data_IF_512000315352
#
_entry.id   IF_512000315352
#
_cell.length_a   1.000
_cell.length_b   1.000
_cell.length_c   1.000
_cell.angle_alpha   90.00
_cell.angle_beta   90.00
_cell.angle_gamma   90.00
#
_symmetry.space_group_name_H-M   'P 1'
#
loop_
_entity.id
_entity.type
_entity.pdbx_description
1 polymer ?
#
# COMPACT_ATOMS: atom_id res chain seq x y z
N UNK A 1 12.45 -12.20 -12.66
CA UNK A 1 11.65 -12.64 -13.93
C UNK A 1 12.25 -11.44 -15.31
N UNK A 2 12.41 -11.58 -16.78
CA UNK A 2 12.08 -11.40 -17.54
C UNK A 2 11.20 -10.43 -18.38
N UNK A 3 11.62 -9.03 -18.49
CA UNK A 3 10.33 -8.12 -19.31
C UNK A 3 9.62 -8.46 -20.05
N UNK A 4 8.71 -8.97 -20.19
CA UNK A 4 7.54 -9.04 -20.69
C UNK A 4 7.27 -8.19 -22.49
N UNK A 5 7.83 -7.22 -22.23
CA UNK A 5 7.39 -5.74 -23.05
C UNK A 5 8.74 -5.22 -22.83
N UNK A 6 8.75 -4.77 -24.55
CA UNK A 6 9.51 -3.79 -24.71
C UNK A 6 9.48 -2.25 -24.09
N UNK A 7 8.68 -2.14 -23.37
CA UNK A 7 7.85 -1.05 -22.36
C UNK A 7 8.50 -1.72 -21.41
N UNK A 8 8.57 -2.26 -20.58
CA UNK A 8 8.95 -3.17 -19.49
C UNK A 8 10.30 -3.22 -19.49
N UNK A 9 11.33 -2.90 -20.43
CA UNK A 9 12.80 -2.88 -20.51
C UNK A 9 13.27 -1.41 -20.41
N UNK A 10 12.25 -0.17 -20.85
CA UNK A 10 12.83 0.95 -20.37
C UNK A 10 11.71 1.50 -19.07
N UNK A 11 12.52 1.94 -17.94
CA UNK A 11 11.64 2.58 -16.92
C UNK A 11 11.36 3.87 -17.20
N UNK A 12 11.34 4.65 -18.11
CA UNK A 12 11.41 6.09 -18.44
C UNK A 12 10.12 5.64 -19.74
N UNK A 13 10.14 4.83 -20.11
CA UNK A 13 8.95 4.51 -21.41
C UNK A 13 8.05 4.33 -20.26
N UNK A 14 7.75 3.19 -19.77
CA UNK A 14 6.96 2.30 -18.93
C UNK A 14 6.37 3.61 -18.10
N UNK A 15 7.12 4.69 -17.03
CA UNK A 15 6.68 5.49 -16.53
C UNK A 15 5.77 6.37 -16.94
N UNK A 16 6.19 6.88 -18.55
CA UNK A 16 5.17 7.86 -19.03
C UNK A 16 3.86 7.28 -19.70
N UNK A 17 3.95 5.59 -20.34
CA UNK A 17 2.92 5.18 -20.70
C UNK A 17 1.76 5.06 -19.30
N UNK A 18 2.41 4.28 -18.28
CA UNK A 18 1.48 3.99 -16.89
C UNK A 18 0.55 5.65 -16.63
N UNK A 19 1.37 6.81 -16.59
CA UNK A 19 1.07 7.92 -16.25
C UNK A 19 -0.03 8.04 -17.25
N UNK A 20 -0.05 8.21 -18.47
CA UNK A 20 -1.21 8.21 -19.14
C UNK A 20 -2.34 7.62 -19.28
N UNK A 21 -2.05 6.18 -18.92
CA UNK A 21 -3.39 5.53 -19.04
C UNK A 21 -3.84 5.61 -17.62
N UNK A 22 -3.30 6.17 -16.27
CA UNK A 22 -3.74 6.46 -14.90
C UNK A 22 -4.26 7.73 -15.09
N UNK A 23 -4.07 8.83 -16.08
CA UNK A 23 -5.12 9.72 -16.26
C UNK A 23 -6.58 9.61 -17.18
N UNK A 24 -6.70 8.41 -17.82
CA UNK A 24 -7.51 7.43 -18.15
C UNK A 24 -8.47 8.28 -19.30
N UNK A 25 -7.90 9.43 -19.67
CA UNK A 25 -9.03 10.37 -21.24
C UNK A 25 -7.96 9.30 -22.25
N UNK A 26 -6.92 9.15 -22.37
CA UNK A 26 -6.45 9.26 -23.59
C UNK A 26 -6.22 7.27 -24.17
N UNK A 27 -6.08 7.44 -25.31
CA UNK A 27 -6.74 6.36 -26.26
C UNK A 27 -5.32 5.31 -26.43
N UNK A 28 -5.41 4.49 -27.39
CA UNK A 28 -4.32 3.75 -27.49
C UNK A 28 -3.59 4.65 -28.77
N UNK A 29 -3.83 5.20 -29.31
CA UNK A 29 -3.04 5.96 -30.66
C UNK A 29 -2.70 7.03 -30.04
N UNK A 30 -3.37 8.13 -29.08
CA UNK A 30 -2.91 9.15 -28.22
C UNK A 30 -1.87 8.97 -27.31
N UNK A 31 -1.65 8.02 -26.53
CA UNK A 31 -0.46 7.39 -25.96
C UNK A 31 0.61 6.99 -26.55
N UNK A 32 -0.07 6.02 -27.87
CA UNK A 32 1.47 6.10 -29.16
C UNK A 32 2.29 6.77 -29.21
N UNK A 33 0.88 7.90 -29.32
CA UNK A 33 1.97 9.44 -30.12
C UNK A 33 2.66 10.55 -28.79
N UNK A 34 2.10 10.23 -28.02
CA UNK A 34 2.86 10.61 -26.82
C UNK A 34 4.20 10.19 -26.08
N UNK A 35 4.55 8.90 -26.66
CA UNK A 35 5.92 7.80 -26.34
C UNK A 35 6.85 7.20 -28.00
N UNK A 36 6.68 8.00 -29.02
CA UNK A 36 7.16 8.13 -30.32
C UNK A 36 8.13 8.14 -30.41
N UNK A 37 8.34 9.23 -29.60
CA UNK A 37 10.22 9.12 -29.51
C UNK A 37 11.16 8.42 -28.84
N UNK A 38 10.16 6.96 -28.14
CA UNK A 38 10.70 5.90 -27.36
C UNK A 38 11.26 4.95 -28.63
N UNK A 39 10.24 5.07 -30.26
CA UNK A 39 10.69 4.00 -30.69
C UNK A 39 9.80 3.04 -30.87
N UNK A 40 8.64 3.01 -29.49
CA UNK A 40 7.68 1.95 -29.38
C UNK A 40 6.76 1.75 -30.45
N UNK A 41 6.25 0.60 -30.92
CA UNK A 41 5.00 0.48 -31.81
C UNK A 41 3.63 0.63 -31.07
N UNK A 42 2.82 1.28 -31.61
CA UNK A 42 1.38 1.43 -31.39
C UNK A 42 0.92 -0.25 -31.10
N UNK A 43 1.09 -0.93 -31.70
CA UNK A 43 1.06 -2.57 -31.11
C UNK A 43 1.46 -2.95 -29.69
N UNK A 44 3.16 -2.82 -29.38
CA UNK A 44 3.23 -2.89 -28.05
C UNK A 44 2.70 -2.01 -26.90
N UNK A 45 2.68 -1.16 -27.38
CA UNK A 45 1.39 0.29 -26.71
C UNK A 45 0.16 -0.94 -26.53
N UNK A 46 -0.21 -1.18 -27.05
CA UNK A 46 -1.81 -1.55 -26.88
C UNK A 46 -2.49 -2.88 -26.15
N UNK A 47 -1.03 -3.85 -26.10
CA UNK A 47 -0.72 -5.00 -25.86
C UNK A 47 -0.36 -4.36 -23.90
N UNK A 48 0.13 -3.80 -23.71
CA UNK A 48 0.46 -3.06 -22.61
C UNK A 48 -0.53 -2.13 -21.65
N UNK A 49 -1.24 -1.24 -22.71
CA UNK A 49 -2.39 -0.55 -22.01
C UNK A 49 -3.33 -1.54 -21.54
N UNK A 50 -3.91 -2.93 -22.36
CA UNK A 50 -5.09 -3.76 -22.31
C UNK A 50 -4.62 -4.54 -20.95
N UNK A 51 -3.52 -4.96 -20.60
CA UNK A 51 -3.03 -5.45 -19.43
C UNK A 51 -2.93 -4.08 -18.36
N UNK A 52 -2.60 -3.12 -18.47
CA UNK A 52 -2.40 -2.27 -17.00
C UNK A 52 -3.49 -1.34 -16.80
N UNK A 53 -4.55 -1.03 -17.66
CA UNK A 53 -5.87 -0.43 -17.77
C UNK A 53 -6.81 -1.13 -16.33
N UNK A 54 -6.94 -2.24 -16.17
CA UNK A 54 -8.06 -3.43 -15.51
C UNK A 54 -7.26 -3.15 -13.71
N UNK A 55 -5.95 -3.20 -14.17
CA UNK A 55 -5.47 -3.10 -13.07
C UNK A 55 -5.37 -1.53 -12.27
N UNK A 56 -5.37 -0.14 -12.81
CA UNK A 56 -5.82 0.76 -12.59
C UNK A 56 -6.66 1.30 -12.21
N UNK A 57 -7.87 0.55 -12.76
CA UNK A 57 -9.36 0.52 -13.05
C UNK A 57 -9.37 0.30 -11.66
N UNK A 58 -8.90 -1.30 -11.05
CA UNK A 58 -9.46 -1.79 -9.99
C UNK A 58 -9.14 -0.82 -8.63
N UNK A 59 -7.26 -0.18 -8.63
CA UNK A 59 -7.08 0.68 -7.93
C UNK A 59 -7.91 1.97 -7.56
N UNK A 60 -8.45 2.71 -9.08
CA UNK A 60 -9.35 3.67 -9.00
C UNK A 60 -10.52 3.29 -8.17
N UNK A 61 -11.42 2.39 -8.56
CA UNK A 61 -12.63 1.53 -7.71
C UNK A 61 -12.23 1.10 -5.94
N UNK A 62 -11.00 0.77 -5.55
CA UNK A 62 -10.56 0.48 -4.59
C UNK A 62 -10.26 2.10 -3.50
N UNK A 63 -9.91 3.50 -4.41
CA UNK A 63 -9.38 4.08 -3.95
C UNK A 63 -10.53 4.86 -3.57
N UNK A 64 -12.03 4.71 -4.45
CA UNK A 64 -13.36 5.48 -4.30
C UNK A 64 -13.56 4.81 -2.76
N UNK A 65 -14.03 3.24 -3.31
CA UNK A 65 -14.55 3.11 -1.63
C UNK A 65 -13.67 3.36 -1.02
N UNK A 66 -12.44 3.20 -0.21
CA UNK A 66 -11.88 4.19 0.88
C UNK A 66 -12.33 5.11 0.97
N UNK A 67 -12.46 6.05 0.11
CA UNK A 67 -12.81 7.44 0.26
C UNK A 67 -14.41 7.68 0.75
N UNK A 68 -15.40 6.90 0.12
CA UNK A 68 -16.59 6.32 0.42
C UNK A 68 -16.21 6.15 1.82
N UNK A 69 -15.62 5.30 2.45
CA UNK A 69 -15.80 4.72 3.81
C UNK A 69 -15.10 5.51 4.78
N UNK A 70 -14.40 6.37 4.26
CA UNK A 70 -13.48 7.62 4.86
C UNK A 70 -14.84 8.03 5.88
N UNK A 71 -15.91 8.77 5.28
CA UNK A 71 -16.97 9.45 5.15
C UNK A 71 -17.57 8.81 6.70
N UNK A 72 -17.82 7.74 6.69
CA UNK A 72 -18.19 6.67 7.87
C UNK A 72 -17.45 6.01 9.16
N UNK A 73 -16.28 6.55 9.61
CA UNK A 73 -15.40 6.01 10.12
C UNK A 73 -15.03 7.59 10.76
N UNK A 74 -14.95 7.45 11.93
CA UNK A 74 -14.25 8.56 13.21
C UNK A 74 -12.97 8.77 12.20
N UNK A 75 -13.00 10.57 12.53
CA UNK A 75 -11.83 11.30 12.14
C UNK A 75 -10.39 11.04 12.96
N UNK A 76 -9.09 10.73 12.06
CA UNK A 76 -8.34 10.06 12.85
C UNK A 76 -8.40 8.49 12.41
N UNK A 77 -9.15 8.10 11.77
CA UNK A 77 -8.65 6.99 11.09
C UNK A 77 -8.29 6.78 9.89
N UNK A 78 -6.75 6.68 10.03
CA UNK A 78 -5.89 6.57 8.34
C UNK A 78 -6.03 4.87 8.17
N UNK A 79 -7.36 4.24 7.47
CA UNK A 79 -7.39 3.00 6.72
C UNK A 79 -6.87 2.98 5.56
N UNK A 80 -5.53 2.65 5.42
CA UNK A 80 -5.07 2.26 4.30
C UNK A 80 -5.39 1.64 3.41
N UNK A 81 -5.79 1.50 1.72
CA UNK A 81 -5.67 0.25 1.26
C UNK A 81 -5.45 -1.15 1.74
N UNK A 82 -4.54 -1.47 2.70
CA UNK A 82 -3.88 -2.44 3.07
C UNK A 82 -5.69 -3.11 4.36
N UNK A 83 -5.92 -2.20 5.07
CA UNK A 83 -6.59 -2.43 5.92
C UNK A 83 -8.08 -2.53 5.44
N UNK A 84 -8.74 -1.96 3.88
CA UNK A 84 -10.01 -2.42 3.41
C UNK A 84 -9.67 -3.40 2.75
N UNK A 85 -8.50 -3.84 2.69
CA UNK A 85 -8.34 -5.35 1.72
C UNK A 85 -8.86 -6.10 2.85
N UNK A 86 -7.71 -5.95 3.97
CA UNK A 86 -8.01 -7.15 5.22
C UNK A 86 -9.19 -7.55 5.97
N UNK A 87 -9.47 -6.00 5.75
CA UNK A 87 -11.46 -6.18 6.38
C UNK A 87 -12.30 -7.02 5.59
N UNK A 88 -12.13 -6.43 4.07
CA UNK A 88 -13.20 -7.35 3.13
C UNK A 88 -13.12 -8.88 2.54
N UNK A 89 -11.72 -9.34 3.09
CA UNK A 89 -10.91 -10.54 3.18
C UNK A 89 -11.56 -10.99 4.48
N UNK A 90 -11.78 -10.47 5.33
CA UNK A 90 -12.34 -10.98 6.53
C UNK A 90 -13.62 -11.04 6.27
N UNK A 91 -14.56 -10.08 5.54
CA UNK A 91 -15.81 -10.13 5.59
C UNK A 91 -16.47 -11.65 4.95
N UNK A 92 -15.76 -11.80 3.37
CA UNK A 92 -15.89 -12.23 2.72
C UNK A 92 -15.52 -14.55 3.19
N UNK A 93 -14.37 -14.26 4.23
CA UNK A 93 -14.20 -15.55 5.08
C UNK A 93 -15.60 -15.79 6.03
N UNK A 94 -15.92 -14.47 6.48
CA UNK A 94 -16.62 -14.92 7.88
C UNK A 94 -18.49 -15.22 6.65
N UNK A 95 -18.42 -14.47 5.57
CA UNK A 95 -19.88 -15.14 4.63
C UNK A 95 -19.60 -16.43 4.21
N UNK A 96 -18.46 -16.88 3.77
CA UNK A 96 -17.82 -18.35 3.33
C UNK A 96 -18.31 -19.38 4.67
N UNK A 97 -18.25 -18.89 5.70
CA UNK A 97 -18.62 -19.87 7.14
C UNK A 97 -20.13 -19.48 6.94
N UNK A 98 -20.83 -18.49 7.14
CA UNK A 98 -22.18 -18.22 7.63
C UNK A 98 -22.66 -19.25 6.41
N UNK A 99 -22.76 -19.21 5.05
CA UNK A 99 -23.35 -19.89 4.01
C UNK A 99 -22.77 -21.43 4.06
N UNK A 100 -21.82 -22.02 5.03
CA UNK A 100 -21.31 -23.58 4.99
C UNK A 100 -22.24 -23.69 6.65
N UNK A 101 -23.13 -22.71 7.15
CA UNK A 101 -23.63 -23.32 8.73
C UNK A 101 -24.78 -23.59 7.69
N UNK A 102 -25.91 -23.03 7.11
CA UNK A 102 -26.65 -22.63 6.08
C UNK A 102 -27.13 -23.64 4.87
N UNK A 103 -26.55 -24.60 4.75
CA UNK A 103 -26.58 -25.87 3.64
C UNK A 103 -26.74 -27.03 4.31
N UNK A 104 -27.78 -27.56 4.06
CA UNK A 104 -28.13 -28.95 4.66
C UNK A 104 -27.30 -30.30 4.89
N UNK A 105 -26.28 -29.71 3.49
CA UNK A 105 -25.16 -30.99 3.93
C UNK A 105 -23.95 -30.56 4.52
N UNK A 106 -23.68 -31.49 5.28
CA UNK A 106 -22.20 -31.24 6.03
C UNK A 106 -21.11 -30.70 5.52
N UNK A 107 -20.33 -29.88 5.62
CA UNK A 107 -19.25 -29.01 4.76
C UNK A 107 -18.07 -30.24 4.68
N UNK A 108 -17.48 -30.37 3.61
CA UNK A 108 -16.45 -31.20 3.16
C UNK A 108 -15.45 -30.85 3.74
N UNK A 109 -14.46 -31.59 4.27
CA UNK A 109 -13.47 -31.52 4.93
C UNK A 109 -12.39 -30.45 3.98
N UNK A 110 -12.01 -30.43 2.44
CA UNK A 110 -11.45 -29.75 1.55
C UNK A 110 -12.05 -28.00 1.73
N UNK A 111 -13.03 -27.87 1.77
CA UNK A 111 -13.71 -26.61 2.10
C UNK A 111 -13.51 -25.74 3.10
N UNK A 112 -13.77 -26.58 4.32
CA UNK A 112 -13.43 -26.10 5.53
C UNK A 112 -11.47 -26.23 5.76
N UNK A 113 -10.76 -26.72 5.11
CA UNK A 113 -9.40 -26.26 5.02
C UNK A 113 -8.57 -25.21 3.95
N UNK A 114 -9.63 -25.09 3.40
CA UNK A 114 -9.61 -23.90 2.34
C UNK A 114 -9.98 -22.66 3.14
N UNK A 115 -11.13 -22.59 3.97
CA UNK A 115 -11.55 -21.29 4.91
C UNK A 115 -10.60 -21.10 6.08
N UNK A 116 -10.48 -22.22 6.88
CA UNK A 116 -8.95 -22.43 7.67
C UNK A 116 -7.83 -21.63 7.17
N UNK A 117 -7.20 -21.73 6.26
CA UNK A 117 -6.19 -21.07 5.03
C UNK A 117 -6.38 -19.78 4.82
N UNK A 118 -7.61 -19.13 4.41
CA UNK A 118 -7.76 -18.17 3.99
C UNK A 118 -8.38 -17.17 5.31
N UNK A 119 -8.78 -17.77 6.56
CA UNK A 119 -8.63 -16.91 7.80
C UNK A 119 -6.77 -16.94 8.52
N UNK A 120 -6.38 -18.22 8.40
CA UNK A 120 -4.81 -17.87 8.75
C UNK A 120 -4.36 -16.51 7.62
N UNK A 121 -4.51 -16.56 6.35
CA UNK A 121 -3.60 -15.20 5.92
C UNK A 121 -4.11 -14.28 6.55
N UNK A 122 -5.45 -14.54 6.74
CA UNK A 122 -6.40 -12.74 7.05
C UNK A 122 -5.32 -12.60 8.64
N UNK A 123 -5.20 -13.12 9.29
CA UNK A 123 -4.28 -13.18 10.49
C UNK A 123 -3.05 -12.78 10.73
N UNK A 124 -2.28 -13.02 9.54
CA UNK A 124 -1.36 -13.10 9.07
C UNK A 124 -0.76 -11.46 8.59
N UNK A 125 -1.84 -11.44 7.57
CA UNK A 125 -1.71 -9.68 7.08
C UNK A 125 -1.84 -8.96 7.92
N UNK A 126 -3.11 -9.40 9.07
CA UNK A 126 -3.01 -7.93 10.04
C UNK A 126 -1.97 -8.01 11.56
N UNK A 127 -1.06 -9.21 11.47
CA UNK A 127 -0.07 -9.11 11.84
C UNK A 127 1.36 -8.57 11.71
N UNK A 128 1.66 -8.82 9.91
CA UNK A 128 2.65 -8.34 9.20
C UNK A 128 2.05 -6.39 9.09
N UNK A 129 1.13 -6.00 9.20
CA UNK A 129 0.43 -4.52 9.18
C UNK A 129 0.98 -3.82 9.93
N UNK A 130 0.39 -4.57 11.65
CA UNK A 130 0.98 -3.80 12.76
C UNK A 130 2.21 -3.73 13.20
N UNK A 131 2.91 -4.84 12.86
CA UNK A 131 4.49 -5.04 12.97
C UNK A 131 5.34 -3.63 11.91
N UNK A 132 4.30 -3.11 10.88
CA UNK A 132 4.48 -2.43 9.92
C UNK A 132 4.39 -1.11 10.67
N UNK A 133 3.34 -0.60 11.29
CA UNK A 133 2.93 0.62 11.55
C UNK A 133 4.03 0.75 12.55
N UNK A 134 4.29 0.02 13.69
CA UNK A 134 5.50 0.33 14.80
C UNK A 134 6.78 0.48 14.00
N UNK A 135 7.00 -0.10 12.98
CA UNK A 135 8.25 0.27 12.49
C UNK A 135 8.42 1.90 11.96
N UNK A 136 6.43 2.06 11.40
CA UNK A 136 6.95 3.46 11.22
C UNK A 136 6.93 4.19 12.18
N UNK A 137 6.09 4.12 13.03
CA UNK A 137 5.99 5.05 14.44
C UNK A 137 7.19 5.30 15.00
N UNK A 138 8.21 4.36 15.14
CA UNK A 138 8.99 4.39 15.29
C UNK A 138 10.47 4.80 14.98
N UNK A 139 10.37 4.93 13.51
CA UNK A 139 10.81 5.93 12.46
C UNK A 139 10.39 7.27 12.58
N UNK A 140 8.99 7.88 12.96
CA UNK A 140 8.62 8.85 13.22
C UNK A 140 8.90 9.48 14.42
N UNK A 141 9.24 8.72 15.51
CA UNK A 141 9.73 9.17 16.26
C UNK A 141 10.84 9.68 16.80
N UNK A 142 12.19 9.12 16.03
CA UNK A 142 13.23 9.36 15.74
C UNK A 142 13.19 9.89 14.91
N UNK A 143 12.86 10.73 13.74
CA UNK A 143 12.93 11.81 13.05
C UNK A 143 12.46 13.25 13.93
N UNK A 144 11.32 12.74 14.04
CA UNK A 144 11.12 14.11 15.60
C UNK A 144 12.14 14.43 16.40
N UNK A 145 12.64 13.33 17.13
CA UNK A 145 13.51 13.53 18.02
C UNK A 145 14.86 14.42 17.89
N UNK A 146 15.68 13.48 16.10
CA UNK A 146 16.52 14.55 15.40
C UNK A 146 15.81 15.64 15.35
N UNK A 147 15.05 16.04 14.65
CA UNK A 147 14.84 17.70 14.55
C UNK A 147 14.47 18.52 15.30
N UNK A 148 14.24 17.53 16.49
CA UNK A 148 13.95 18.32 17.89
C UNK A 148 15.10 18.88 18.57
N UNK A 149 16.61 17.84 18.66
CA UNK A 149 17.83 18.31 19.07
C UNK A 149 18.57 19.38 17.74
N UNK A 150 18.30 19.62 16.27
CA UNK A 150 18.57 19.97 15.39
C UNK A 150 18.18 21.70 15.85
N UNK A 151 17.22 21.62 16.26
CA UNK A 151 16.60 23.19 16.59
C UNK A 151 16.58 23.48 17.74
N UNK A 152 16.89 22.46 19.07
CA UNK A 152 17.65 22.94 20.14
C UNK A 152 19.07 23.58 19.96
N UNK A 153 19.81 22.65 19.23
CA UNK A 153 21.44 23.12 18.90
C UNK A 153 21.32 24.50 18.18
N UNK A 154 20.30 24.96 17.31
CA UNK A 154 20.17 26.18 16.43
C UNK A 154 20.06 27.22 17.62
N UNK A 155 19.12 27.10 18.64
CA UNK A 155 18.78 27.95 19.95
C UNK A 155 19.72 28.03 20.75
N UNK A 156 20.83 27.51 20.52
CA UNK A 156 22.21 27.57 21.36
C UNK A 156 21.87 26.61 22.29
N UNK A 157 21.55 25.90 22.59
CA UNK A 157 21.01 24.50 23.48
C UNK A 157 22.43 23.95 23.69
N UNK A 158 23.10 23.98 25.22
CA UNK A 158 24.71 22.88 25.07
C UNK A 158 24.25 21.78 24.93
N UNK A 159 25.02 20.75 24.54
CA UNK A 159 25.10 19.55 24.91
C UNK A 159 24.72 19.11 25.45
N UNK A 160 24.97 18.96 26.78
CA UNK A 160 24.51 18.12 28.13
C UNK A 160 22.86 18.76 28.31
N UNK A 161 22.42 19.40 27.97
CA UNK A 161 20.91 19.87 27.66
C UNK A 161 20.44 19.09 27.02
N UNK A 162 20.91 18.99 25.49
CA UNK A 162 20.33 18.73 24.25
C UNK A 162 20.61 16.91 24.93
N UNK A 163 21.07 16.23 25.61
CA UNK A 163 21.29 14.83 25.96
C UNK A 163 20.44 15.05 26.77
N UNK A 164 20.29 15.87 27.81
CA UNK A 164 18.83 15.50 29.25
C UNK A 164 17.66 15.87 28.76
N UNK A 165 17.03 16.33 27.29
CA UNK A 165 16.38 16.54 26.59
C UNK A 165 16.04 15.03 26.00
N UNK A 166 17.01 14.58 25.06
CA UNK A 166 16.93 13.44 24.65
C UNK A 166 16.88 12.02 25.11
N UNK A 167 16.72 12.03 26.82
CA UNK A 167 16.94 10.97 27.78
C UNK A 167 15.30 11.08 28.45
N UNK A 168 15.05 12.51 29.04
CA UNK A 168 13.59 12.72 29.83
C UNK A 168 12.61 12.73 29.26
N UNK A 169 12.92 13.78 27.88
CA UNK A 169 11.62 14.05 27.06
C UNK A 169 11.15 13.36 25.98
N UNK A 170 12.42 12.87 25.37
CA UNK A 170 12.17 11.77 24.16
C UNK A 170 12.76 10.33 24.35
N UNK A 171 12.86 10.08 25.11
CA UNK A 171 13.27 8.56 25.28
C UNK A 171 13.93 7.54 24.60
N UNK A 172 15.01 8.33 24.28
CA UNK A 172 15.90 7.89 23.59
C UNK A 172 17.01 7.59 24.51
N UNK A 173 17.51 5.78 24.07
CA UNK A 173 18.79 5.18 24.57
C UNK A 173 19.88 5.32 24.02
N UNK A 174 20.92 5.88 24.67
CA UNK A 174 22.20 6.26 24.39
C UNK A 174 22.47 5.67 23.28
N UNK A 175 23.31 6.16 22.13
CA UNK A 175 23.93 6.15 20.60
C UNK A 175 25.09 4.91 21.28
N UNK A 176 25.06 4.07 21.30
CA UNK A 176 27.04 3.38 21.34
C UNK A 176 28.14 4.68 20.67
N UNK A 177 28.90 4.46 21.76
CA UNK A 177 29.77 5.22 21.19
C UNK A 177 30.86 4.35 20.16
#
# INVERSE_FOLDING_TARGET
MAPRSSIERNPALQAAVERLIAEGEHTIDEIHEAVAEYGVSRSAVGRYANRYRPLVDTIIRDRAVRQAMQKHLPAGVDTGLIDIAIHRAQSEVLRAMDAMGDDEEPANADRIAKLVRALNGVIKAMREKREFEEEVRASERQRAADAAVEALAEAGAGEAQIDTIRRRILGMREKPQ
#
